data_IF_821367772706
#
_entry.id   IF_821367772706
#
_cell.length_a   1.000
_cell.length_b   1.000
_cell.length_c   1.000
_cell.angle_alpha   90.00
_cell.angle_beta   90.00
_cell.angle_gamma   90.00
#
_symmetry.space_group_name_H-M   'P 1'
#
loop_
_entity.id
_entity.type
_entity.pdbx_description
1 polymer ?
#
# COMPACT_ATOMS: atom_id res chain seq x y z
N UNK A 1 -46.59 -25.13 -41.02
CA UNK A 1 -46.23 -24.86 -39.76
C UNK A 1 -45.11 -24.19 -40.50
N UNK A 2 -45.06 -22.76 -40.48
CA UNK A 2 -45.18 -21.15 -41.04
C UNK A 2 -43.37 -20.65 -41.31
N UNK A 3 -42.62 -20.88 -42.62
CA UNK A 3 -41.69 -21.10 -42.65
C UNK A 3 -40.91 -19.24 -42.67
N UNK A 4 -42.35 -17.96 -42.51
CA UNK A 4 -42.05 -16.76 -42.82
C UNK A 4 -41.44 -16.75 -41.39
N UNK A 5 -41.70 -17.30 -40.13
CA UNK A 5 -41.71 -16.85 -38.80
C UNK A 5 -39.68 -16.96 -38.73
N UNK A 6 -39.43 -18.30 -38.85
CA UNK A 6 -38.24 -18.32 -38.61
C UNK A 6 -37.00 -17.35 -39.56
N UNK A 7 -37.72 -16.52 -40.49
CA UNK A 7 -36.51 -16.04 -41.57
C UNK A 7 -36.83 -14.52 -40.80
N UNK A 8 -37.63 -14.28 -39.99
CA UNK A 8 -37.96 -12.87 -39.59
C UNK A 8 -37.55 -12.89 -38.00
N UNK A 9 -36.63 -14.10 -37.36
CA UNK A 9 -36.69 -14.48 -36.41
C UNK A 9 -35.39 -14.33 -36.47
N UNK A 10 -34.46 -15.17 -37.40
CA UNK A 10 -32.96 -14.82 -37.90
C UNK A 10 -32.68 -13.30 -38.46
N UNK A 11 -33.53 -12.84 -39.29
CA UNK A 11 -33.47 -11.68 -39.50
C UNK A 11 -32.82 -10.18 -38.76
N UNK A 12 -33.97 -10.82 -37.22
CA UNK A 12 -33.94 -9.58 -36.23
C UNK A 12 -32.67 -10.43 -35.04
N UNK A 13 -32.01 -11.46 -34.81
CA UNK A 13 -31.10 -12.05 -34.43
C UNK A 13 -30.21 -11.18 -34.96
N UNK A 14 -29.58 -11.38 -36.57
CA UNK A 14 -28.72 -11.06 -37.32
C UNK A 14 -28.07 -9.21 -36.83
N UNK A 15 -29.74 -8.51 -36.59
CA UNK A 15 -29.69 -7.10 -35.90
C UNK A 15 -29.26 -7.26 -34.98
N UNK A 16 -29.63 -7.50 -34.15
CA UNK A 16 -29.61 -7.45 -32.35
C UNK A 16 -27.86 -8.17 -32.41
N UNK A 17 -27.15 -9.06 -33.37
CA UNK A 17 -26.01 -9.32 -32.81
C UNK A 17 -24.59 -8.13 -33.98
N UNK A 18 -25.53 -7.62 -34.81
CA UNK A 18 -24.91 -6.11 -35.56
C UNK A 18 -24.83 -5.12 -34.35
N UNK A 19 -25.94 -4.87 -33.71
CA UNK A 19 -26.35 -3.93 -32.80
C UNK A 19 -25.01 -3.63 -31.38
N UNK A 20 -25.08 -5.31 -31.32
CA UNK A 20 -24.02 -5.83 -29.86
C UNK A 20 -22.67 -5.59 -30.00
N UNK A 21 -22.38 -5.63 -31.29
CA UNK A 21 -21.13 -5.77 -32.11
C UNK A 21 -20.22 -4.38 -32.03
N UNK A 22 -21.27 -3.57 -32.42
CA UNK A 22 -21.43 -1.75 -32.78
C UNK A 22 -21.30 -1.48 -30.95
N UNK A 23 -22.22 -1.57 -30.21
CA UNK A 23 -21.92 -1.00 -28.82
C UNK A 23 -20.56 -1.83 -28.32
N UNK A 24 -19.69 -2.53 -28.68
CA UNK A 24 -18.45 -2.87 -28.12
C UNK A 24 -17.84 -2.42 -28.90
N UNK A 25 -17.23 -2.27 -29.88
CA UNK A 25 -16.63 -1.15 -30.00
C UNK A 25 -16.63 0.19 -29.91
N UNK A 26 -17.99 1.06 -29.78
CA UNK A 26 -18.05 2.31 -29.33
C UNK A 26 -17.67 2.08 -27.71
N UNK A 27 -17.54 0.92 -27.06
CA UNK A 27 -16.73 1.05 -25.70
C UNK A 27 -15.75 1.40 -25.66
N UNK A 28 -15.00 -0.01 -26.73
CA UNK A 28 -13.75 -0.08 -26.75
C UNK A 28 -12.89 2.08 -27.12
N UNK A 29 -13.48 2.31 -28.04
CA UNK A 29 -13.64 2.93 -28.62
C UNK A 29 -13.12 4.35 -27.46
N UNK A 30 -14.40 4.79 -26.42
CA UNK A 30 -14.14 5.33 -24.96
C UNK A 30 -13.20 5.21 -24.01
N UNK A 31 -13.35 3.86 -23.67
CA UNK A 31 -12.12 3.53 -22.77
C UNK A 31 -11.03 3.66 -23.75
N UNK A 32 -10.04 3.89 -24.74
CA UNK A 32 -9.01 4.09 -25.62
C UNK A 32 -8.97 6.23 -25.15
N UNK A 33 -10.06 6.41 -25.24
CA UNK A 33 -10.15 7.82 -25.45
C UNK A 33 -9.67 8.37 -24.00
N UNK A 34 -10.01 7.29 -22.87
CA UNK A 34 -10.47 7.95 -21.34
C UNK A 34 -8.68 7.37 -20.73
N UNK A 35 -8.28 6.32 -21.23
CA UNK A 35 -6.95 6.03 -21.29
C UNK A 35 -5.86 7.01 -21.87
N UNK A 36 -5.99 7.76 -23.18
CA UNK A 36 -5.45 8.56 -23.39
C UNK A 36 -5.72 9.88 -22.67
N UNK A 37 -6.79 10.72 -22.54
CA UNK A 37 -6.77 11.85 -21.53
C UNK A 37 -6.24 11.27 -19.85
N UNK A 38 -6.48 10.32 -19.55
CA UNK A 38 -5.94 10.26 -18.04
C UNK A 38 -4.26 10.20 -18.17
N UNK A 39 -3.39 9.61 -19.46
CA UNK A 39 -2.43 9.90 -19.57
C UNK A 39 -1.84 11.27 -19.88
N UNK A 40 -2.43 12.14 -20.45
CA UNK A 40 -1.89 13.29 -20.85
C UNK A 40 -2.30 14.15 -19.58
N UNK A 41 -3.46 14.11 -18.85
CA UNK A 41 -3.23 14.90 -17.36
C UNK A 41 -2.46 14.21 -16.77
N UNK A 42 -1.94 13.23 -16.56
CA UNK A 42 -0.48 12.78 -16.23
C UNK A 42 0.46 13.16 -16.43
N UNK A 43 0.71 13.81 -17.29
CA UNK A 43 2.17 14.41 -18.14
C UNK A 43 1.82 16.43 -18.03
N UNK A 44 0.69 16.40 -17.90
CA UNK A 44 0.67 18.03 -17.91
C UNK A 44 0.79 18.60 -15.80
N UNK A 45 -0.04 17.16 -15.61
CA UNK A 45 0.75 17.35 -13.74
C UNK A 45 2.13 16.92 -13.48
N UNK A 46 3.10 16.27 -14.29
CA UNK A 46 4.90 16.58 -14.23
C UNK A 46 4.91 17.32 -14.38
N UNK A 47 4.21 17.96 -15.74
CA UNK A 47 5.32 19.25 -15.89
C UNK A 47 4.84 20.34 -14.88
N UNK A 48 3.73 20.63 -14.28
CA UNK A 48 3.15 21.81 -13.21
C UNK A 48 3.83 21.56 -11.81
N UNK A 49 4.50 20.19 -11.65
CA UNK A 49 4.98 19.44 -10.35
C UNK A 49 5.76 20.31 -9.59
N UNK A 50 6.00 21.19 -8.57
CA UNK A 50 6.90 22.19 -8.64
C UNK A 50 8.02 20.87 -7.72
N UNK A 51 7.79 19.95 -7.05
CA UNK A 51 8.85 18.90 -6.49
C UNK A 51 9.68 18.73 -8.01
N UNK A 52 9.32 18.49 -9.06
CA UNK A 52 10.35 17.92 -10.71
C UNK A 52 11.29 19.01 -10.44
N UNK A 53 11.08 20.53 -9.74
CA UNK A 53 12.23 21.26 -9.83
C UNK A 53 13.11 21.46 -8.71
N UNK A 54 13.09 20.31 -7.87
CA UNK A 54 14.04 20.49 -6.64
C UNK A 54 15.27 19.02 -7.02
N UNK A 55 16.13 19.23 -6.29
CA UNK A 55 17.17 18.00 -6.00
C UNK A 55 15.96 16.58 -5.12
N UNK A 56 16.63 15.64 -5.46
CA UNK A 56 16.13 14.73 -4.90
C UNK A 56 15.82 14.81 -3.22
N UNK A 57 17.22 14.60 -3.14
CA UNK A 57 17.35 14.88 -1.22
C UNK A 57 16.67 16.37 -0.71
N UNK A 58 15.76 17.37 -1.33
CA UNK A 58 14.84 18.43 -0.98
C UNK A 58 13.30 17.98 -1.34
N UNK A 59 13.45 17.59 -2.02
CA UNK A 59 12.04 16.45 -2.11
C UNK A 59 11.74 15.20 -1.18
N UNK A 60 12.71 14.29 -1.07
CA UNK A 60 12.59 13.42 0.13
C UNK A 60 12.42 14.19 1.41
N UNK A 61 13.20 14.84 1.69
CA UNK A 61 12.91 15.16 3.26
C UNK A 61 11.55 16.21 3.15
N UNK A 62 11.03 17.18 2.22
CA UNK A 62 9.75 17.31 2.53
C UNK A 62 8.70 16.65 2.40
N UNK A 63 8.59 15.49 2.04
CA UNK A 63 8.04 14.02 2.04
C UNK A 63 8.12 13.27 3.35
N UNK A 64 9.54 13.35 4.00
CA UNK A 64 9.59 13.08 5.73
C UNK A 64 8.79 13.62 6.44
N UNK A 65 8.99 15.18 6.28
CA UNK A 65 8.06 16.23 6.89
C UNK A 65 6.17 16.53 6.81
N UNK A 66 6.51 15.96 5.75
CA UNK A 66 5.19 16.00 5.35
C UNK A 66 4.04 14.81 6.13
N UNK A 67 4.66 13.87 6.60
CA UNK A 67 3.90 12.75 7.80
C UNK A 67 4.33 13.17 9.05
N UNK A 68 3.17 13.42 9.68
CA UNK A 68 2.76 13.60 11.33
C UNK A 68 4.02 12.96 12.34
N UNK A 69 4.37 13.80 12.90
CA UNK A 69 5.29 12.78 14.06
C UNK A 69 4.15 11.54 14.70
N UNK A 70 5.15 10.49 15.01
CA UNK A 70 4.82 9.16 15.87
C UNK A 70 3.83 9.58 17.20
N UNK A 71 4.25 10.71 17.63
CA UNK A 71 3.10 11.00 19.43
C UNK A 71 1.69 11.54 18.80
N UNK A 72 1.37 12.36 17.94
CA UNK A 72 0.08 12.45 17.68
C UNK A 72 -0.68 11.42 16.87
N UNK A 73 -0.43 10.30 16.45
CA UNK A 73 -0.74 9.28 15.46
C UNK A 73 -2.30 8.93 15.83
N UNK A 74 -3.33 9.52 15.59
CA UNK A 74 -5.19 9.30 15.59
C UNK A 74 -5.90 9.43 14.49
N UNK A 75 -4.46 9.20 13.01
CA UNK A 75 -5.79 9.57 11.91
C UNK A 75 -4.95 8.71 10.66
N UNK A 76 -5.47 7.88 9.92
CA UNK A 76 -5.03 7.04 8.62
C UNK A 76 -3.95 7.64 7.76
N UNK A 77 -3.40 8.99 7.87
CA UNK A 77 -2.92 9.86 7.03
C UNK A 77 -1.60 10.08 7.56
N UNK A 78 -0.95 8.83 8.37
CA UNK A 78 0.53 9.18 8.67
C UNK A 78 1.13 8.52 7.36
N UNK A 79 0.56 7.54 6.64
CA UNK A 79 1.37 6.63 5.74
C UNK A 79 2.09 7.32 4.59
N UNK A 80 3.30 6.92 4.55
CA UNK A 80 3.67 7.22 2.38
C UNK A 80 3.71 6.72 1.18
N UNK A 81 2.19 5.48 1.90
CA UNK A 81 1.57 5.11 0.39
C UNK A 81 1.15 6.25 -0.20
N UNK A 82 -0.01 7.14 0.01
CA UNK A 82 -0.31 8.81 -0.85
C UNK A 82 0.09 9.27 -1.77
N UNK A 83 1.88 9.12 -1.57
CA UNK A 83 3.04 9.73 -2.31
C UNK A 83 3.43 8.66 -3.44
N UNK A 84 2.79 7.70 -3.22
CA UNK A 84 3.08 6.36 -4.26
C UNK A 84 1.98 6.90 -5.43
N UNK A 85 0.79 7.30 -5.14
CA UNK A 85 -0.44 7.70 -6.61
C UNK A 85 -0.48 8.94 -7.03
N UNK A 86 0.35 9.74 -6.26
CA UNK A 86 0.12 11.04 -7.32
C UNK A 86 0.97 11.33 -8.75
N UNK A 87 2.21 10.74 -8.81
CA UNK A 87 2.75 10.79 -10.42
C UNK A 87 3.92 9.88 -10.21
N UNK A 88 4.53 9.88 -11.06
CA UNK A 88 5.42 8.53 -11.58
C UNK A 88 6.62 8.72 -10.74
N UNK A 89 7.29 10.41 -10.70
CA UNK A 89 8.27 11.04 -10.36
C UNK A 89 7.95 11.10 -8.64
N UNK A 90 6.78 11.22 -8.17
CA UNK A 90 6.58 11.00 -6.53
C UNK A 90 6.54 9.80 -6.04
N UNK A 91 6.36 8.97 -7.03
CA UNK A 91 6.29 7.18 -6.58
C UNK A 91 7.96 6.50 -6.55
N UNK A 92 9.02 7.25 -7.73
CA UNK A 92 10.13 6.96 -7.52
C UNK A 92 10.95 7.54 -6.71
N UNK A 93 10.54 8.91 -6.14
CA UNK A 93 11.37 9.65 -4.84
C UNK A 93 10.71 8.75 -3.15
N UNK A 94 9.48 8.32 -3.08
CA UNK A 94 8.81 7.89 -2.01
C UNK A 94 9.68 6.54 -2.31
N UNK A 95 9.64 5.48 -3.23
CA UNK A 95 10.29 4.23 -2.83
C UNK A 95 12.17 4.51 -2.92
N UNK A 96 12.85 5.44 -3.09
CA UNK A 96 13.68 5.43 -3.06
C UNK A 96 14.19 6.13 -1.70
N UNK A 97 13.32 6.55 -0.88
CA UNK A 97 13.59 7.46 0.47
C UNK A 97 13.20 6.65 1.28
N UNK A 98 14.46 5.79 2.07
CA UNK A 98 13.97 4.55 2.78
C UNK A 98 13.65 5.05 4.12
N UNK A 99 13.97 6.30 4.52
CA UNK A 99 13.33 7.02 5.83
C UNK A 99 12.12 7.42 6.18
N UNK A 100 11.17 6.91 4.99
CA UNK A 100 10.02 7.09 4.93
C UNK A 100 9.48 5.84 5.24
N UNK A 101 9.75 4.73 5.23
CA UNK A 101 9.41 3.67 5.08
C UNK A 101 9.95 2.63 6.41
N UNK A 102 10.36 3.62 7.13
CA UNK A 102 11.17 3.34 8.45
C UNK A 102 10.19 3.58 9.97
N UNK A 103 9.07 3.65 10.12
CA UNK A 103 8.01 4.05 10.63
C UNK A 103 6.54 3.26 9.75
N UNK A 104 6.20 2.44 10.81
CA UNK A 104 4.62 1.40 10.50
C UNK A 104 3.87 1.59 11.56
N UNK A 105 2.56 2.18 11.60
CA UNK A 105 1.70 1.71 12.59
C UNK A 105 0.36 0.95 12.12
N UNK A 106 0.21 -0.39 12.10
CA UNK A 106 -0.77 -1.53 11.83
C UNK A 106 -1.67 -2.04 12.67
N UNK A 107 -2.96 -2.34 12.39
CA UNK A 107 -3.68 -2.99 12.70
C UNK A 107 -3.53 -4.47 12.49
N UNK A 108 -3.71 -5.39 13.80
CA UNK A 108 -3.74 -6.88 13.34
C UNK A 108 -4.75 -7.43 12.56
N UNK A 109 -4.75 -8.16 11.75
CA UNK A 109 -5.65 -8.37 11.07
C UNK A 109 -6.64 -9.80 12.72
N UNK A 110 -8.28 -9.57 12.11
CA UNK A 110 -8.78 -10.09 13.25
C UNK A 110 -8.60 -11.83 12.96
N UNK A 111 -8.70 -12.30 12.13
CA UNK A 111 -8.49 -13.66 11.97
C UNK A 111 -6.97 -14.32 11.04
N UNK A 112 -6.52 -15.54 11.00
CA UNK A 112 -5.16 -16.25 10.83
C UNK A 112 -5.28 -16.29 9.23
N UNK A 113 -7.03 -16.53 8.72
CA UNK A 113 -6.97 -16.76 7.57
C UNK A 113 -6.44 -15.15 6.25
N UNK A 114 -6.36 -13.87 6.46
CA UNK A 114 -5.80 -13.00 6.45
C UNK A 114 -4.41 -12.41 6.51
N UNK A 115 -3.68 -13.43 6.74
CA UNK A 115 -2.00 -13.82 7.26
C UNK A 115 -1.44 -13.41 6.41
N UNK A 116 -1.55 -14.39 5.12
CA UNK A 116 -0.68 -14.03 3.70
C UNK A 116 -0.43 -13.19 3.14
N UNK A 117 -1.48 -12.27 2.96
CA UNK A 117 -1.83 -10.87 2.42
C UNK A 117 -0.64 -9.75 3.13
N UNK A 118 -1.14 -9.71 4.23
CA UNK A 118 -0.75 -9.14 5.44
C UNK A 118 1.02 -9.13 5.89
N UNK A 119 1.46 -10.23 5.43
CA UNK A 119 2.81 -10.59 5.69
C UNK A 119 3.25 -9.92 5.18
N UNK A 120 2.88 -10.16 3.08
CA UNK A 120 3.42 -9.53 2.04
C UNK A 120 3.23 -8.12 2.22
N UNK A 121 2.20 -7.79 2.58
CA UNK A 121 2.36 -6.11 2.81
C UNK A 121 3.46 -5.72 4.00
N UNK A 122 3.80 -6.43 4.69
CA UNK A 122 4.53 -5.88 6.06
C UNK A 122 5.88 -6.28 5.29
N UNK A 123 6.45 -7.34 5.07
CA UNK A 123 7.70 -7.53 4.04
C UNK A 123 7.91 -6.43 2.97
N UNK A 124 7.11 -6.18 2.46
CA UNK A 124 7.16 -5.61 1.04
C UNK A 124 7.71 -4.18 1.85
N UNK A 125 7.09 -3.12 3.26
CA UNK A 125 6.95 -2.22 3.89
C UNK A 125 8.87 -2.17 4.33
N UNK A 126 8.93 -3.17 4.88
CA UNK A 126 10.24 -3.42 5.60
C UNK A 126 11.23 -3.67 4.80
N UNK A 127 11.32 -4.08 3.63
CA UNK A 127 12.25 -3.88 2.66
C UNK A 127 12.82 -2.53 2.21
N UNK A 128 12.25 -1.83 1.94
CA UNK A 128 12.08 -0.03 1.86
C UNK A 128 13.02 0.33 2.90
N UNK A 129 12.58 0.18 3.87
CA UNK A 129 12.83 0.94 5.23
C UNK A 129 14.46 0.69 5.35
N UNK A 130 15.40 -0.08 3.91
CA UNK A 130 16.70 -1.31 3.86
C UNK A 130 17.52 -1.31 5.65
N UNK A 131 18.09 -0.14 5.85
CA UNK A 131 19.00 -0.58 7.14
C UNK A 131 18.43 0.86 8.28
N UNK A 132 17.11 1.72 7.74
CA UNK A 132 16.93 2.49 9.04
C UNK A 132 16.38 1.91 10.09
N UNK A 133 16.95 2.96 11.50
CA UNK A 133 16.06 2.37 12.86
C UNK A 133 14.60 2.95 12.35
N UNK A 134 14.12 1.12 13.02
CA UNK A 134 12.55 1.18 12.70
C UNK A 134 11.75 1.33 14.06
N UNK A 135 10.68 2.03 13.81
CA UNK A 135 9.98 1.61 14.52
C UNK A 135 8.52 1.41 13.75
N UNK A 136 8.35 0.11 14.90
CA UNK A 136 6.28 -0.51 14.61
C UNK A 136 5.90 -0.91 16.10
N UNK A 137 4.55 -0.03 15.42
CA UNK A 137 3.22 0.02 16.83
C UNK A 137 2.15 -1.31 16.10
N UNK A 138 1.48 -1.95 16.98
CA UNK A 138 0.89 -3.01 16.39
C UNK A 138 -0.08 -2.95 17.22
N UNK A 139 -1.64 -2.54 17.06
CA UNK A 139 -2.86 -2.93 17.81
C UNK A 139 -3.89 -4.19 17.53
N UNK A 140 -4.22 -4.88 18.61
CA UNK A 140 -5.05 -5.91 18.25
C UNK A 140 -4.27 -7.58 19.08
N UNK A 141 -4.74 -8.18 18.90
CA UNK A 141 -4.20 -9.54 19.17
C UNK A 141 -3.34 -10.65 18.38
N UNK A 142 -2.09 -10.92 18.85
CA UNK A 142 -1.08 -11.36 18.18
C UNK A 142 -1.32 -12.98 18.35
N UNK A 143 -2.40 -13.90 18.87
CA UNK A 143 -1.78 -15.03 19.35
C UNK A 143 -2.58 -15.96 18.20
N UNK A 144 -3.07 -15.12 16.73
CA UNK A 144 -3.75 -15.64 15.45
C UNK A 144 -2.21 -15.59 14.37
N UNK A 145 -1.23 -15.16 14.86
CA UNK A 145 -0.16 -14.25 14.02
C UNK A 145 1.26 -14.67 13.90
N UNK A 146 1.29 -15.78 14.01
CA UNK A 146 2.98 -16.64 14.25
C UNK A 146 3.88 -15.70 13.21
N UNK A 147 3.37 -15.60 11.76
CA UNK A 147 4.22 -15.00 11.12
C UNK A 147 4.91 -13.80 11.35
N UNK A 148 3.90 -13.18 11.88
CA UNK A 148 4.39 -11.86 12.48
C UNK A 148 5.46 -11.18 12.99
N UNK A 149 5.55 -12.58 14.42
CA UNK A 149 6.29 -12.32 15.10
C UNK A 149 7.37 -12.72 14.49
N UNK A 150 7.72 -13.59 13.49
CA UNK A 150 9.27 -13.86 12.94
C UNK A 150 9.59 -12.96 12.05
N UNK A 151 8.52 -12.30 11.25
CA UNK A 151 8.85 -10.85 10.60
C UNK A 151 9.84 -9.74 11.56
N UNK A 152 8.85 -9.44 12.87
CA UNK A 152 9.30 -8.80 13.80
C UNK A 152 10.81 -9.00 13.98
N UNK A 153 10.91 -10.63 14.43
CA UNK A 153 12.43 -10.63 14.73
C UNK A 153 13.65 -10.43 13.88
N UNK A 154 13.01 -11.12 12.49
CA UNK A 154 13.76 -10.80 11.41
C UNK A 154 14.19 -9.36 11.23
N UNK A 155 13.89 -8.95 11.72
CA UNK A 155 14.22 -7.01 12.06
C UNK A 155 14.87 -6.55 13.52
N UNK A 156 14.85 -7.37 14.33
CA UNK A 156 15.67 -7.16 15.40
C UNK A 156 17.24 -6.41 15.16
N UNK A 157 17.95 -6.37 14.59
CA UNK A 157 18.85 -5.58 14.67
C UNK A 157 18.88 -4.32 14.19
N UNK A 158 17.81 -3.88 13.46
CA UNK A 158 17.39 -2.31 13.04
C UNK A 158 16.33 -1.90 14.03
N UNK A 159 15.77 -2.45 14.68
CA UNK A 159 14.12 -2.21 15.35
C UNK A 159 14.79 -1.33 16.73
N UNK A 160 14.50 -0.48 16.78
CA UNK A 160 14.61 1.09 17.76
C UNK A 160 13.72 1.10 18.71
N UNK A 161 12.26 0.88 18.03
CA UNK A 161 10.91 1.51 19.31
C UNK A 161 9.67 -0.03 18.44
N UNK A 162 9.16 -0.61 19.56
CA UNK A 162 8.20 -0.83 18.99
C UNK A 162 7.03 -1.23 19.83
N UNK A 163 5.82 -0.88 19.88
CA UNK A 163 4.91 -0.65 20.26
C UNK A 163 3.63 -2.04 19.90
N UNK A 164 3.40 -2.00 21.12
CA UNK A 164 2.13 -3.45 21.37
C UNK A 164 1.40 -2.96 22.53
N UNK A 165 -0.09 -3.36 21.76
CA UNK A 165 -1.25 -3.23 22.78
C UNK A 165 -1.76 -4.76 23.81
N UNK A 166 -0.66 -5.77 23.67
CA UNK A 166 -0.74 -6.71 24.10
C UNK A 166 0.62 -7.66 24.73
N UNK A 167 0.56 -7.80 25.67
CA UNK A 167 1.50 -8.45 26.66
C UNK A 167 2.31 -10.11 26.16
N UNK A 168 1.29 -10.45 25.50
CA UNK A 168 2.03 -11.31 24.55
C UNK A 168 3.00 -11.69 23.47
N UNK A 169 2.99 -10.16 23.19
CA UNK A 169 4.09 -9.73 22.25
C UNK A 169 5.52 -9.89 23.84
N UNK A 170 5.36 -9.81 24.72
CA UNK A 170 6.52 -10.06 25.70
C UNK A 170 7.37 -11.41 25.81
N UNK A 171 6.69 -12.28 24.63
CA UNK A 171 7.20 -13.50 24.32
C UNK A 171 8.52 -13.36 23.35
N UNK A 172 8.72 -12.16 22.75
CA UNK A 172 9.37 -11.56 21.64
C UNK A 172 10.87 -11.52 22.48
N UNK A 173 10.77 -11.05 23.49
CA UNK A 173 11.41 -10.58 24.87
C UNK A 173 12.64 -11.61 25.41
N UNK A 174 12.19 -13.07 25.23
CA UNK A 174 12.51 -14.10 26.09
C UNK A 174 14.20 -14.69 25.00
N UNK A 175 15.36 -15.06 25.65
CA UNK A 175 15.90 -15.88 24.54
C UNK A 175 15.26 -17.10 23.88
N UNK A 176 15.79 -17.23 22.48
CA UNK A 176 17.96 -16.51 22.12
C UNK A 176 17.66 -14.99 21.00
N UNK A 177 16.42 -14.54 21.29
CA UNK A 177 16.16 -13.40 20.40
C UNK A 177 16.92 -11.85 21.42
N UNK A 178 17.26 -11.28 20.65
CA UNK A 178 18.23 -10.21 20.91
C UNK A 178 18.41 -8.72 19.68
N UNK A 179 17.39 -7.56 20.76
CA UNK A 179 17.08 -6.40 19.87
C UNK A 179 18.38 -5.48 20.38
N UNK A 180 19.34 -5.29 19.21
CA UNK A 180 20.45 -4.78 19.92
C UNK A 180 20.30 -3.00 19.78
N UNK A 181 19.06 -2.33 18.91
CA UNK A 181 19.35 -0.92 18.94
C UNK A 181 17.92 -0.74 19.64
N UNK A 182 16.96 -1.44 19.91
CA UNK A 182 16.04 -1.04 20.35
C UNK A 182 15.99 -0.09 21.95
N UNK A 183 15.53 0.59 22.01
CA UNK A 183 15.63 1.68 22.79
C UNK A 183 13.91 2.14 23.72
N UNK A 184 13.38 1.67 23.05
CA UNK A 184 11.82 1.82 23.69
C UNK A 184 10.89 0.28 23.13
N UNK A 185 10.25 0.28 24.04
CA UNK A 185 9.10 -0.73 24.41
C UNK A 185 8.06 -0.39 25.47
N UNK A 186 7.01 -0.13 24.20
CA UNK A 186 5.89 0.63 24.64
C UNK A 186 4.96 -0.53 24.90
N UNK A 187 4.04 -0.74 26.32
CA UNK A 187 2.96 -1.76 26.34
C UNK A 187 1.41 -0.94 26.71
N UNK A 188 1.18 -0.68 25.48
CA UNK A 188 -0.49 0.12 25.86
C UNK A 188 -1.62 -1.12 26.30
N UNK A 189 -2.47 -0.46 27.26
CA UNK A 189 -3.01 -1.46 27.84
C UNK A 189 -4.79 -1.60 26.64
N UNK A 190 -5.02 -2.94 26.93
CA UNK A 190 -6.18 -3.13 25.66
C UNK A 190 -7.03 -2.11 25.43
#
# INVERSE_FOLDING_TARGET
MMPGKAEAEATLQARLEGALSEMKKEKDVLRQLELSRSRIQRQLNDLHDPIARLPLEISSEIFIYCLPPHEEVYTSLCDPLPLLSICTLWTEIALSTPRLWADLSVEMPPTAEVTTEFETFLNGWLLRGRNHPLSLSFTGSPAAHPGILAIVVAQAHRLRELEVECPSYLQLFSPPFVFPRLEFVNVRPP
#
